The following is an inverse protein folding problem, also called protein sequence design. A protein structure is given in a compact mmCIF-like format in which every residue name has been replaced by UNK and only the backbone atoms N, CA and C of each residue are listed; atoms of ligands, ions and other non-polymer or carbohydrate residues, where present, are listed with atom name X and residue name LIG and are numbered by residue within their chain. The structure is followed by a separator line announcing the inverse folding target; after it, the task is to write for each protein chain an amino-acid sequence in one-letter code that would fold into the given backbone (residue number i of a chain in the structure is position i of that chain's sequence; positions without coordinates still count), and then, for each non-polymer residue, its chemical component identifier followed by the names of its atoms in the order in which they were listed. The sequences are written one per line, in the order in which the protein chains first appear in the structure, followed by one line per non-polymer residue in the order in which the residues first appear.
data_IF_704994330729
#
_entry.id   IF_704994330729
#
_cell.length_a   1.000
_cell.length_b   1.000
_cell.length_c   1.000
_cell.angle_alpha   90.00
_cell.angle_beta   90.00
_cell.angle_gamma   90.00
#
_symmetry.space_group_name_H-M   'P 1'
#
loop_
_entity.id
_entity.type
_entity.pdbx_description
1 polymer ?
#
# COMPACT_ATOMS: atom_id res chain seq x y z
N UNK A 1 -14.38 4.03 -2.58
CA UNK A 1 -15.94 3.62 -3.78
C UNK A 1 -15.74 3.26 -5.04
N UNK A 2 -15.77 1.77 -5.45
CA UNK A 2 -15.60 1.06 -6.38
C UNK A 2 -16.52 0.70 -7.48
N UNK A 3 -17.39 1.51 -7.32
CA UNK A 3 -18.23 1.22 -8.28
C UNK A 3 -18.16 1.54 -9.78
N UNK A 4 -17.78 3.15 -10.02
CA UNK A 4 -17.61 3.57 -10.93
C UNK A 4 -16.12 2.59 -11.66
N UNK A 5 -15.25 2.38 -10.84
CA UNK A 5 -13.89 1.70 -11.50
C UNK A 5 -14.75 0.05 -11.97
N UNK A 6 -15.61 -0.57 -11.90
CA UNK A 6 -15.83 -1.67 -12.34
C UNK A 6 -16.44 -1.49 -14.01
N UNK A 7 -17.26 -0.33 -14.35
CA UNK A 7 -17.49 -0.15 -15.64
C UNK A 7 -16.68 0.25 -16.41
N UNK A 8 -15.63 1.77 -15.38
CA UNK A 8 -14.66 1.75 -16.20
C UNK A 8 -13.51 0.65 -16.83
N UNK A 9 -13.37 -0.16 -16.09
CA UNK A 9 -12.03 -1.28 -16.50
C UNK A 9 -12.39 -2.32 -17.23
N UNK A 10 -14.20 -2.63 -17.15
CA UNK A 10 -14.73 -3.50 -18.29
C UNK A 10 -15.08 -2.76 -19.75
N UNK A 11 -15.17 -1.64 -19.58
CA UNK A 11 -15.08 -1.29 -21.14
C UNK A 11 -13.75 -0.62 -21.51
N UNK A 12 -12.75 -0.39 -20.69
CA UNK A 12 -11.23 -0.98 -21.06
C UNK A 12 -10.86 -1.58 -21.83
N UNK A 13 -11.31 -3.36 -21.23
CA UNK A 13 -10.53 -4.17 -21.87
C UNK A 13 -11.25 -4.63 -23.40
N UNK A 14 -12.53 -4.06 -22.97
CA UNK A 14 -13.47 -4.24 -24.48
C UNK A 14 -12.64 -3.58 -25.37
N UNK A 15 -12.38 -2.57 -25.12
CA UNK A 15 -11.33 -1.46 -26.26
C UNK A 15 -9.91 -1.89 -26.52
N UNK A 16 -9.23 -3.26 -25.90
CA UNK A 16 -7.89 -3.50 -25.61
C UNK A 16 -7.17 -3.18 -24.91
N UNK A 17 -7.56 -2.24 -24.06
CA UNK A 17 -6.87 -1.82 -22.83
C UNK A 17 -6.99 -1.82 -21.72
N UNK A 18 -5.35 -2.06 -21.43
CA UNK A 18 -5.24 -2.81 -19.81
C UNK A 18 -4.91 -1.69 -18.91
N UNK A 19 -6.43 -1.34 -18.42
CA UNK A 19 -5.67 -0.31 -17.11
C UNK A 19 -5.48 -0.80 -16.23
N UNK A 20 -4.74 -0.07 -14.95
CA UNK A 20 -3.91 -0.71 -13.95
C UNK A 20 -4.97 0.37 -13.41
N UNK A 21 -5.98 -0.19 -12.14
CA UNK A 21 -6.57 0.53 -11.12
C UNK A 21 -6.29 0.08 -9.99
N UNK A 22 -6.15 1.90 -9.28
CA UNK A 22 -5.29 1.85 -7.83
C UNK A 22 -6.33 2.11 -6.82
N UNK A 23 -5.77 1.82 -5.97
CA UNK A 23 -6.68 2.36 -4.54
C UNK A 23 -5.79 2.36 -3.47
N UNK A 24 -5.78 3.41 -2.57
CA UNK A 24 -5.20 3.72 -1.26
C UNK A 24 -6.25 3.01 0.15
N UNK A 25 -5.57 2.02 0.20
CA UNK A 25 -5.95 1.00 1.74
C UNK A 25 -5.36 1.83 2.67
N UNK A 26 -6.46 1.59 3.90
CA UNK A 26 -5.94 1.54 5.44
C UNK A 26 -5.35 0.67 6.16
N UNK A 27 -3.89 0.53 6.44
CA UNK A 27 -3.56 -0.94 7.02
C UNK A 27 -3.72 -1.14 8.09
N UNK A 28 -4.16 -1.71 9.22
CA UNK A 28 -4.17 -1.62 10.97
C UNK A 28 -2.91 -2.35 11.26
N UNK A 29 -2.14 -1.14 12.04
CA UNK A 29 -1.10 -2.06 12.59
C UNK A 29 -0.77 -3.32 13.19
N UNK A 30 -1.91 -4.02 13.58
CA UNK A 30 -1.62 -5.58 13.83
C UNK A 30 -2.83 -5.90 13.08
N UNK A 31 -4.19 -5.98 13.68
CA UNK A 31 -5.44 -6.67 13.51
C UNK A 31 -6.10 -5.57 13.44
N UNK A 32 -6.88 -5.92 11.67
CA UNK A 32 -8.51 -5.07 11.39
C UNK A 32 -9.28 -5.13 12.67
N UNK A 33 -8.90 -6.27 12.94
CA UNK A 33 -10.03 -5.83 14.28
C UNK A 33 -9.99 -5.77 15.57
N UNK A 34 -8.84 -5.16 15.69
CA UNK A 34 -8.36 -4.56 16.96
C UNK A 34 -9.45 -2.90 17.10
N UNK A 35 -9.80 -2.44 18.14
CA UNK A 35 -10.17 -1.71 18.33
C UNK A 35 -10.03 -0.88 19.45
N UNK A 36 -8.63 -1.27 19.88
CA UNK A 36 -8.10 -0.12 21.68
C UNK A 36 -6.75 -0.01 20.57
N UNK A 37 -6.13 0.88 20.54
CA UNK A 37 -4.73 1.35 20.21
C UNK A 37 -4.47 1.97 21.43
N UNK A 38 -3.61 1.89 22.03
CA UNK A 38 -2.29 2.97 23.21
C UNK A 38 -1.61 3.68 22.50
N UNK A 39 -1.45 4.53 23.22
CA UNK A 39 -0.22 5.04 23.73
C UNK A 39 0.42 6.19 22.45
N UNK A 40 -0.72 6.72 21.38
CA UNK A 40 -0.65 7.63 20.79
C UNK A 40 0.04 7.02 19.54
N UNK A 41 0.08 5.33 19.54
CA UNK A 41 0.65 4.24 18.06
C UNK A 41 -0.39 4.80 16.92
N UNK A 42 -0.17 5.10 15.66
CA UNK A 42 -0.44 4.82 14.47
C UNK A 42 -2.01 3.86 14.55
N UNK A 43 -2.89 4.74 14.18
CA UNK A 43 -4.35 3.52 13.90
C UNK A 43 -4.33 3.08 13.03
N UNK A 44 -3.56 3.27 11.56
CA UNK A 44 -3.82 3.03 10.60
C UNK A 44 -2.09 3.33 9.83
N UNK A 45 -2.41 2.85 8.08
CA UNK A 45 -1.03 3.16 7.93
C UNK A 45 -1.40 3.06 6.37
N UNK A 46 -0.75 3.82 5.36
CA UNK A 46 -1.48 4.09 4.38
C UNK A 46 -0.79 2.76 2.95
N UNK A 47 -1.56 2.48 1.98
CA UNK A 47 -0.40 1.64 1.22
C UNK A 47 -1.26 2.02 -0.42
N UNK A 48 -0.50 1.59 -1.03
CA UNK A 48 -1.16 1.87 -2.74
C UNK A 48 -0.99 0.30 -3.14
N UNK A 49 -2.80 0.10 -3.66
CA UNK A 49 -2.45 -1.13 -4.43
C UNK A 49 -3.08 -1.01 -5.62
N UNK A 50 -2.67 -1.74 -6.76
CA UNK A 50 -2.70 -2.10 -7.98
C UNK A 50 -3.21 -3.08 -8.28
N UNK A 51 -4.76 -3.14 -9.26
CA UNK A 51 -4.77 -4.37 -10.23
C UNK A 51 -4.41 -4.66 -11.14
N UNK A 52 -3.17 -5.47 -11.49
CA UNK A 52 -2.19 -5.64 -12.50
C UNK A 52 -3.39 -6.30 -13.36
N UNK A 53 -4.76 -7.29 -13.19
CA UNK A 53 -5.16 -7.98 -14.23
C UNK A 53 -6.69 -8.27 -13.31
N UNK A 54 -7.67 -8.82 -13.95
CA UNK A 54 -8.90 -9.31 -13.45
C UNK A 54 -8.86 -10.15 -11.91
N UNK A 55 -7.77 -10.66 -11.96
CA UNK A 55 -7.98 -11.34 -10.65
C UNK A 55 -7.30 -10.56 -9.69
N UNK A 56 -6.73 -9.60 -10.13
CA UNK A 56 -6.09 -8.72 -9.11
C UNK A 56 -7.26 -7.59 -8.77
N UNK A 57 -8.22 -7.43 -9.87
CA UNK A 57 -9.31 -6.83 -9.50
C UNK A 57 -10.42 -7.24 -8.41
N UNK A 58 -10.78 -8.40 -8.58
CA UNK A 58 -11.20 -9.47 -7.90
C UNK A 58 -10.57 -9.23 -6.52
N UNK A 59 -9.80 -9.54 -6.43
CA UNK A 59 -8.48 -9.67 -4.79
C UNK A 59 -8.99 -8.44 -4.10
N UNK A 60 -9.02 -7.38 -4.91
CA UNK A 60 -8.28 -6.02 -4.12
C UNK A 60 -9.78 -5.22 -3.53
N UNK A 61 -11.16 -6.22 -4.48
CA UNK A 61 -12.31 -6.03 -4.35
C UNK A 61 -12.61 -6.90 -2.99
N UNK A 62 -12.31 -7.74 -2.86
CA UNK A 62 -12.25 -8.79 -1.62
C UNK A 62 -12.07 -7.70 -0.68
N UNK A 63 -10.79 -7.63 -0.96
CA UNK A 63 -10.02 -6.59 0.50
C UNK A 63 -10.35 -5.57 0.78
N UNK A 64 -11.38 -4.78 -0.09
CA UNK A 64 -11.53 -3.26 0.48
C UNK A 64 -12.73 -3.66 1.18
N UNK A 65 -13.47 -4.73 0.38
CA UNK A 65 -15.26 -4.89 1.08
C UNK A 65 -14.67 -5.58 2.59
N UNK A 66 -13.96 -6.38 2.72
CA UNK A 66 -13.55 -7.29 4.18
C UNK A 66 -12.86 -5.95 5.36
N UNK A 67 -12.22 -5.32 4.67
CA UNK A 67 -11.56 -4.18 4.78
C UNK A 67 -12.95 -3.23 5.80
N UNK A 68 -13.81 -2.61 4.76
CA UNK A 68 -15.21 -1.85 5.16
C UNK A 68 -15.35 -2.82 6.33
N UNK A 69 -15.89 -4.28 6.08
CA UNK A 69 -17.22 -4.91 7.15
C UNK A 69 -16.96 -5.02 8.35
N UNK A 70 -15.57 -5.70 8.38
CA UNK A 70 -14.73 -6.31 9.23
C UNK A 70 -13.60 -5.38 10.02
N UNK A 71 -13.37 -4.39 9.36
CA UNK A 71 -12.15 -3.55 9.80
C UNK A 71 -12.12 -2.31 10.03
N UNK A 72 -13.83 -1.57 10.08
CA UNK A 72 -13.65 -0.22 10.22
C UNK A 72 -13.46 0.66 11.63
N UNK A 73 -12.84 0.43 11.92
CA UNK A 73 -12.20 1.75 13.03
C UNK A 73 -11.36 3.17 12.97
N UNK A 74 -12.77 3.80 12.96
CA UNK A 74 -12.13 5.47 12.48
C UNK A 74 -12.27 5.48 11.22
N UNK A 75 -11.38 4.67 10.13
CA UNK A 75 -11.40 4.54 8.85
C UNK A 75 -11.83 2.72 8.15
N UNK A 76 -12.25 2.86 7.37
CA UNK A 76 -11.71 1.04 7.03
C UNK A 76 -10.43 0.42 6.63
N UNK A 77 -10.34 -0.66 7.59
CA UNK A 77 -8.90 -1.12 7.87
C UNK A 77 -8.56 -2.57 7.27
N UNK A 78 -7.79 -2.30 6.91
CA UNK A 78 -7.14 -3.95 6.08
C UNK A 78 -6.27 -4.38 6.88
N UNK A 79 -5.64 -5.58 6.79
CA UNK A 79 -4.52 -6.01 7.99
C UNK A 79 -3.81 -6.35 6.72
N UNK A 80 -2.39 -7.35 7.29
CA UNK A 80 -1.27 -8.28 6.54
C UNK A 80 -2.35 -9.40 5.91
N UNK A 81 -3.02 -9.62 6.88
CA UNK A 81 -3.79 -11.16 7.06
C UNK A 81 -4.32 -11.62 5.95
N UNK A 82 -5.34 -10.25 5.10
CA UNK A 82 -6.09 -10.06 4.55
C UNK A 82 -5.10 -9.95 3.31
N UNK A 83 -4.09 -8.98 3.16
CA UNK A 83 -3.23 -9.08 2.37
C UNK A 83 -3.01 -10.49 1.54
N UNK A 84 -2.14 -10.84 3.02
CA UNK A 84 -1.85 -12.27 2.51
C UNK A 84 -2.25 -13.33 1.44
N UNK A 85 -3.89 -13.63 1.81
CA UNK A 85 -4.84 -14.20 1.25
C UNK A 85 -5.14 -13.91 0.02
N UNK A 86 -5.32 -12.96 -0.38
CA UNK A 86 -6.09 -11.86 -2.02
C UNK A 86 -4.77 -11.22 -2.26
N UNK A 87 -3.59 -11.47 -2.23
CA UNK A 87 -2.32 -10.38 -2.85
C UNK A 87 -2.15 -10.77 -4.23
N UNK A 88 -2.42 -12.38 -5.12
CA UNK A 88 -2.39 -12.88 -6.42
C UNK A 88 -3.46 -11.13 -7.48
N UNK A 89 -2.54 -10.96 -8.11
CA UNK A 89 -2.58 -9.82 -9.65
C UNK A 89 -2.64 -8.30 -8.84
N UNK A 90 -2.04 -8.15 -7.31
CA UNK A 90 -1.94 -7.25 -7.22
C UNK A 90 -0.31 -6.61 -6.63
N UNK A 91 -0.30 -5.32 -7.51
CA UNK A 91 1.29 -4.85 -7.23
C UNK A 91 1.01 -3.61 -6.06
N UNK A 92 1.81 -3.84 -4.74
CA UNK A 92 1.49 -2.42 -3.63
C UNK A 92 2.87 -1.89 -3.39
N UNK A 93 2.41 -0.23 -3.74
CA UNK A 93 3.26 0.70 -3.62
C UNK A 93 3.35 0.98 -2.13
N UNK A 94 4.74 0.95 -1.33
CA UNK A 94 5.21 2.04 0.06
C UNK A 94 3.86 2.86 0.24
N UNK A 95 3.71 3.55 -0.36
CA UNK A 95 3.11 4.74 -0.10
C UNK A 95 3.71 6.01 0.49
N UNK A 96 3.78 7.54 0.88
CA UNK A 96 4.26 8.49 0.73
C UNK A 96 4.32 8.42 2.98
N UNK A 97 4.79 9.41 3.32
CA UNK A 97 4.96 9.93 4.86
C UNK A 97 4.06 9.25 5.70
N UNK A 98 2.67 8.92 4.92
CA UNK A 98 1.91 8.34 5.73
C UNK A 98 1.79 6.70 5.70
N UNK A 99 2.61 6.02 5.00
CA UNK A 99 2.63 4.34 4.59
C UNK A 99 3.61 4.13 6.43
N UNK A 100 3.62 2.58 6.31
CA UNK A 100 4.19 2.07 7.65
C UNK A 100 5.61 2.25 7.70
N UNK A 101 6.46 2.03 6.46
CA UNK A 101 8.06 1.83 6.12
C UNK A 101 8.34 3.49 6.34
N UNK A 102 7.63 4.52 5.83
CA UNK A 102 7.95 5.84 5.93
C UNK A 102 7.90 6.24 7.19
N UNK A 103 6.98 5.89 8.34
CA UNK A 103 6.55 5.82 9.29
C UNK A 103 7.37 5.81 10.17
N UNK A 104 8.22 4.57 9.81
CA UNK A 104 9.37 4.35 10.89
C UNK A 104 10.91 4.74 10.41
N UNK A 105 10.97 5.13 9.09
CA UNK A 105 11.93 6.12 8.53
C UNK A 105 11.71 7.20 9.53
N UNK A 106 10.89 8.09 9.56
CA UNK A 106 10.54 9.18 10.20
C UNK A 106 10.70 9.10 11.64
N UNK A 107 11.16 8.27 12.13
CA UNK A 107 10.59 8.22 13.68
C UNK A 107 12.49 7.13 13.87
N UNK A 108 13.37 7.36 12.86
CA UNK A 108 14.71 6.96 13.13
C UNK A 108 15.44 5.93 13.38
N UNK A 109 13.66 4.67 12.98
CA UNK A 109 13.63 3.30 12.41
C UNK A 109 14.20 2.90 11.62
N UNK A 110 15.15 2.73 10.97
CA UNK A 110 15.69 1.93 9.63
C UNK A 110 15.32 0.59 9.68
N UNK A 111 16.08 0.03 10.94
CA UNK A 111 16.11 -1.57 10.60
C UNK A 111 14.68 -2.28 10.77
N UNK A 112 13.81 -1.64 11.70
CA UNK A 112 12.18 -1.55 11.95
C UNK A 112 11.89 -1.63 10.32
N UNK A 113 11.93 -0.48 9.50
CA UNK A 113 11.58 -0.28 8.75
C UNK A 113 11.76 -1.13 7.08
N UNK A 114 12.77 -1.90 7.32
CA UNK A 114 13.53 -2.22 6.28
C UNK A 114 12.84 -3.59 6.49
N UNK A 115 12.49 -4.18 7.48
CA UNK A 115 11.87 -5.28 7.83
C UNK A 115 10.59 -5.27 7.38
N UNK A 116 9.84 -4.04 7.91
CA UNK A 116 8.56 -4.20 7.28
C UNK A 116 8.43 -4.03 5.53
N UNK A 117 9.68 -3.66 5.11
CA UNK A 117 9.40 -3.63 3.59
C UNK A 117 9.65 -4.72 3.28
N UNK A 118 10.25 -5.79 3.93
CA UNK A 118 10.65 -7.11 3.07
C UNK A 118 9.79 -7.59 3.73
N UNK A 119 9.07 -8.00 4.62
CA UNK A 119 7.61 -8.50 5.16
C UNK A 119 6.72 -8.10 3.82
N UNK A 120 6.23 -6.64 3.12
CA UNK A 120 5.50 -6.60 2.15
C UNK A 120 5.77 -7.34 1.08
N UNK A 121 7.37 -7.14 0.75
CA UNK A 121 7.55 -7.93 -0.91
C UNK A 121 7.29 -9.67 -0.67
N UNK A 122 7.29 -9.89 0.70
CA UNK A 122 6.90 -11.51 0.98
C UNK A 122 5.43 -11.80 0.89
N UNK A 123 4.44 -10.65 1.18
CA UNK A 123 3.17 -10.82 0.93
C UNK A 123 2.74 -10.62 -0.58
N UNK A 124 3.40 -9.97 -1.44
CA UNK A 124 3.02 -9.59 -2.61
C UNK A 124 3.76 -10.74 -3.71
N UNK A 125 5.33 -10.66 -3.76
CA UNK A 125 6.24 -11.41 -4.40
C UNK A 125 7.34 -10.41 -4.78
N UNK A 126 8.66 -11.70 -5.25
CA UNK A 126 9.23 -10.03 -5.53
C UNK A 126 8.41 -9.40 -7.18
N UNK A 127 9.08 -8.28 -7.06
CA UNK A 127 8.38 -7.39 -8.18
C UNK A 127 7.31 -6.68 -8.00
N UNK A 128 6.84 -7.30 -7.05
CA UNK A 128 5.06 -6.77 -6.66
C UNK A 128 5.23 -6.25 -5.68
N UNK A 129 6.25 -5.39 -5.13
CA UNK A 129 6.13 -4.66 -4.02
C UNK A 129 7.54 -3.54 -4.33
N UNK A 130 6.68 -2.03 -4.29
CA UNK A 130 7.81 -0.96 -4.91
C UNK A 130 7.66 -0.15 -3.33
N UNK A 131 8.97 0.75 -3.98
CA UNK A 131 9.39 1.69 -1.95
C UNK A 131 8.87 2.81 -3.49
N UNK A 132 8.10 3.57 -2.63
CA UNK A 132 7.21 4.86 -3.53
C UNK A 132 8.26 6.16 -3.32
N UNK A 133 9.05 6.67 -4.16
CA UNK A 133 9.53 8.00 -3.45
C UNK A 133 8.68 9.21 -4.58
N UNK A 134 8.52 9.97 -3.60
CA UNK A 134 7.60 11.73 -3.98
C UNK A 134 8.65 12.47 -3.44
N UNK A 135 8.80 13.88 -4.43
CA UNK A 135 9.47 14.82 -4.35
C UNK A 135 8.39 16.27 -4.29
N UNK A 136 8.07 16.69 -3.50
CA UNK A 136 7.83 17.65 -3.05
C UNK A 136 8.24 18.98 -2.41
N UNK A 137 9.84 18.91 -2.64
CA UNK A 137 10.70 19.97 -1.92
C UNK A 137 10.43 19.97 -0.14
N UNK A 138 9.84 19.28 0.31
CA UNK A 138 9.64 18.95 1.85
C UNK A 138 11.03 18.84 2.63
N UNK A 139 11.67 18.92 2.97
CA UNK A 139 12.60 18.70 3.82
C UNK A 139 12.84 16.74 3.96
N UNK A 140 11.57 16.42 5.32
CA UNK A 140 11.56 15.36 5.28
C UNK A 140 11.13 14.27 4.58
N UNK A 141 10.80 14.68 3.56
CA UNK A 141 10.20 13.70 2.11
C UNK A 141 11.51 13.22 1.80
N UNK A 142 12.40 14.71 1.61
CA UNK A 142 14.11 14.22 1.12
C UNK A 142 14.65 13.20 1.78
N UNK A 143 14.62 13.43 3.06
CA UNK A 143 15.18 12.34 4.10
C UNK A 143 14.67 11.28 3.87
N UNK A 144 13.47 10.92 4.12
CA UNK A 144 12.92 9.76 3.81
C UNK A 144 13.36 8.95 2.36
N UNK A 145 13.72 9.94 1.25
CA UNK A 145 13.86 9.38 -0.10
C UNK A 145 15.22 8.50 0.18
N UNK A 146 16.49 9.67 0.87
CA UNK A 146 17.46 8.62 1.04
C UNK A 146 17.39 7.46 1.51
N UNK A 147 16.98 7.47 2.31
CA UNK A 147 16.46 6.14 3.27
C UNK A 147 15.82 4.69 2.29
N UNK A 148 15.11 5.61 1.41
CA UNK A 148 14.45 4.45 0.90
C UNK A 148 15.79 3.90 -0.26
N UNK A 149 16.32 5.27 -1.08
CA UNK A 149 17.39 4.43 -1.77
C UNK A 149 18.55 3.42 -1.52
N UNK A 150 18.64 3.87 -0.18
CA UNK A 150 19.50 2.72 0.54
C UNK A 150 18.95 1.87 0.77
N UNK A 151 17.86 1.49 0.96
CA UNK A 151 16.80 0.31 1.32
C UNK A 151 17.08 -0.67 0.06
N UNK A 152 16.57 0.35 -0.82
CA UNK A 152 16.68 -0.37 -2.10
C UNK A 152 17.92 -1.08 -2.57
N UNK A 153 18.94 -0.32 -2.69
CA UNK A 153 20.44 -1.40 -2.54
C UNK A 153 20.56 -2.44 -1.99
N UNK A 154 19.81 -2.35 -0.43
CA UNK A 154 20.49 -3.22 0.46
C UNK A 154 19.50 -4.47 0.27
N UNK A 155 18.15 -4.03 0.03
CA UNK A 155 16.91 -5.17 -0.37
C UNK A 155 16.54 -6.15 -1.69
N UNK A 156 16.66 -4.66 -2.17
CA UNK A 156 16.69 -5.26 -3.31
C UNK A 156 15.28 -5.17 -4.24
N UNK A 157 14.74 -4.67 -3.35
CA UNK A 157 13.51 -4.06 -3.74
C UNK A 157 12.98 -3.16 -4.54
N UNK A 158 12.70 -2.93 -5.52
CA UNK A 158 12.51 -2.01 -6.80
C UNK A 158 11.70 -0.41 -6.38
N UNK A 159 12.22 1.04 -7.05
CA UNK A 159 11.73 2.21 -6.61
C UNK A 159 10.71 2.39 -7.76
N UNK A 160 10.41 3.24 -7.12
CA UNK A 160 9.15 3.88 -8.09
C UNK A 160 9.02 5.43 -7.68
N UNK A 161 8.99 6.25 -8.81
CA UNK A 161 8.69 7.36 -8.43
C UNK A 161 7.44 7.99 -9.23
N UNK A 162 6.64 8.40 -7.56
CA UNK A 162 4.77 9.07 -8.25
C UNK A 162 5.01 10.11 -8.13
N UNK A 163 4.13 10.94 -8.67
CA UNK A 163 3.57 12.58 -8.43
C UNK A 163 2.48 11.55 -7.13
N UNK A 164 1.98 13.07 -6.52
CA UNK A 164 1.44 12.74 -4.97
C UNK A 164 0.11 12.99 -5.86
N UNK A 165 -0.34 11.32 -6.53
CA UNK A 165 -1.92 11.17 -7.05
C UNK A 165 -2.76 10.55 -5.49
N UNK A 166 -3.80 11.57 -5.30
CA UNK A 166 -4.63 11.22 -4.64
C UNK A 166 -6.14 10.18 -5.19
N UNK A 167 -5.91 8.70 -4.82
CA UNK A 167 -6.31 8.01 -5.60
C UNK A 167 -7.68 7.94 -4.48
N UNK A 168 -8.93 9.09 -4.86
CA UNK A 168 -10.45 8.73 -4.18
C UNK A 168 -11.41 7.73 -4.76
#
# INVERSE_FOLDING_TARGET
VMYGVIDFYREAKKQGINPILGCEVYVAPNSRFDREITGGDDRYYHLVLLAENEEGYANLTKIVSKGFVEGYYYKPRVDKELLRKYHKGIIALSACLAGEVARFLTKGLYEEAKKTALEYQEIFGEGNFFLELQDHGIPEQQNVNQQLLRMHQETGIDLVATNDIHYT
#
